data_IF_842891123300
#
_entry.id   IF_842891123300
#
_cell.length_a   1.000
_cell.length_b   1.000
_cell.length_c   1.000
_cell.angle_alpha   90.00
_cell.angle_beta   90.00
_cell.angle_gamma   90.00
#
_symmetry.space_group_name_H-M   'P 1'
#
loop_
_entity.id
_entity.type
_entity.pdbx_description
1 polymer ?
#
# COMPACT_ATOMS: atom_id res chain seq x y z
N UNK A 1 -10.00 16.30 -13.25
CA UNK A 1 -9.48 14.72 -12.60
C UNK A 1 -8.97 15.33 -11.64
N UNK A 2 -8.95 14.34 -10.37
CA UNK A 2 -8.95 14.41 -9.42
C UNK A 2 -7.82 13.34 -9.44
N UNK A 3 -6.27 14.18 -8.98
CA UNK A 3 -5.08 13.53 -8.97
C UNK A 3 -5.38 12.76 -7.78
N UNK A 4 -5.22 11.52 -7.66
CA UNK A 4 -5.38 10.20 -6.27
C UNK A 4 -4.11 10.83 -5.58
N UNK A 5 -4.55 10.73 -4.04
CA UNK A 5 -3.62 10.80 -3.52
C UNK A 5 -1.98 10.21 -3.66
N UNK A 6 -0.67 11.40 -3.78
CA UNK A 6 0.38 11.00 -4.60
C UNK A 6 0.91 10.00 -2.79
N UNK A 7 0.91 8.87 -3.16
CA UNK A 7 2.11 8.34 -1.63
C UNK A 7 3.22 8.51 -1.55
N UNK A 8 3.58 9.27 -0.63
CA UNK A 8 5.23 9.09 -1.29
C UNK A 8 6.15 7.78 -0.51
N UNK A 9 7.21 7.43 -1.05
CA UNK A 9 8.26 6.63 -0.74
C UNK A 9 7.94 6.17 0.76
N UNK A 10 8.56 7.23 1.44
CA UNK A 10 8.46 6.29 3.07
C UNK A 10 6.65 6.19 4.02
N UNK A 11 5.54 6.73 2.69
CA UNK A 11 4.29 6.44 3.44
C UNK A 11 4.05 4.71 2.92
N UNK A 12 4.60 4.38 1.80
CA UNK A 12 4.26 3.32 1.16
C UNK A 12 4.95 2.47 1.90
N UNK A 13 6.26 2.34 2.10
CA UNK A 13 7.32 1.44 3.02
C UNK A 13 6.35 1.18 4.22
N UNK A 14 6.03 2.52 4.95
CA UNK A 14 5.02 2.17 6.11
C UNK A 14 4.24 1.32 6.14
N UNK A 15 3.48 1.96 5.31
CA UNK A 15 2.08 1.06 5.05
C UNK A 15 1.99 -0.56 4.72
N UNK A 16 3.55 -0.94 3.83
CA UNK A 16 3.69 -2.28 3.66
C UNK A 16 3.75 -2.97 4.57
N UNK A 17 4.87 -2.58 5.66
CA UNK A 17 5.14 -2.94 6.88
C UNK A 17 4.07 -3.60 8.31
N UNK A 18 2.80 -2.28 7.72
CA UNK A 18 1.97 -2.33 8.81
C UNK A 18 0.71 -4.23 8.20
N UNK A 19 0.86 -3.84 6.64
CA UNK A 19 0.22 -5.22 6.15
C UNK A 19 0.84 -6.29 5.95
N UNK A 20 2.37 -6.23 6.42
CA UNK A 20 3.51 -7.53 6.30
C UNK A 20 2.86 -7.78 7.89
N UNK A 21 2.73 -6.97 8.95
CA UNK A 21 2.36 -7.38 10.25
C UNK A 21 0.68 -8.07 10.73
N UNK A 22 -0.31 -7.86 10.10
CA UNK A 22 -1.09 -7.70 9.98
C UNK A 22 -1.72 -8.78 9.11
N UNK A 23 -1.14 -8.91 8.27
CA UNK A 23 -1.47 -9.45 6.95
C UNK A 23 -3.20 -10.13 6.92
N UNK A 24 -3.72 -8.49 6.09
CA UNK A 24 -5.14 -8.47 6.01
C UNK A 24 -5.67 -9.75 4.67
N UNK A 25 -6.17 -11.02 4.94
CA UNK A 25 -6.52 -11.71 3.99
C UNK A 25 -7.88 -11.01 3.83
N UNK A 26 -8.82 -10.46 4.60
CA UNK A 26 -9.94 -10.10 4.78
C UNK A 26 -10.40 -8.70 4.60
N UNK A 27 -11.15 -8.28 4.69
CA UNK A 27 -11.89 -6.62 4.21
C UNK A 27 -11.98 -6.17 5.75
N UNK A 28 -12.21 -6.81 6.99
CA UNK A 28 -12.11 -6.75 8.16
C UNK A 28 -11.11 -6.34 8.50
N UNK A 29 -10.04 -7.03 8.38
CA UNK A 29 -8.15 -7.00 8.61
C UNK A 29 -7.50 -5.34 8.14
N UNK A 30 -8.16 -4.83 6.82
CA UNK A 30 -7.84 -3.76 6.51
C UNK A 30 -8.29 -2.63 7.68
N UNK A 31 -9.59 -2.70 8.28
CA UNK A 31 -9.33 -1.78 9.17
C UNK A 31 -8.30 -1.45 10.53
N UNK A 32 -8.57 -2.74 10.63
CA UNK A 32 -6.77 -2.78 11.60
C UNK A 32 -5.83 -1.91 11.73
N UNK A 33 -5.34 -2.61 10.31
CA UNK A 33 -4.50 -1.68 9.30
C UNK A 33 -4.28 -0.07 9.79
N UNK A 34 -5.77 -0.12 9.35
CA UNK A 34 -6.31 1.80 9.21
C UNK A 34 -6.15 2.19 10.70
N UNK A 35 -6.32 1.28 11.03
CA UNK A 35 -6.70 2.00 12.82
C UNK A 35 -5.43 2.14 13.42
N UNK A 36 -3.74 0.97 12.57
CA UNK A 36 -2.72 1.52 12.98
C UNK A 36 -2.07 2.44 12.92
N UNK A 37 -2.48 2.08 10.96
CA UNK A 37 -1.64 3.50 10.59
C UNK A 37 -2.22 5.00 10.93
N UNK A 38 -3.53 5.19 11.45
CA UNK A 38 -3.86 6.49 11.80
C UNK A 38 -3.36 6.22 12.98
N UNK A 39 -3.34 5.56 14.16
CA UNK A 39 -2.61 5.56 15.55
C UNK A 39 -1.19 6.15 15.16
N UNK A 40 -0.89 5.64 14.38
CA UNK A 40 0.87 6.40 14.58
C UNK A 40 1.68 6.76 13.35
N UNK A 41 0.53 8.10 13.18
CA UNK A 41 0.70 8.82 12.29
C UNK A 41 1.81 9.81 11.42
N UNK A 42 2.83 9.16 11.24
CA UNK A 42 4.22 10.05 11.06
C UNK A 42 3.82 11.45 10.64
N UNK A 43 4.87 12.67 11.29
CA UNK A 43 4.58 14.00 10.74
C UNK A 43 4.51 14.41 9.47
N UNK A 44 3.34 14.79 8.89
CA UNK A 44 3.32 14.91 7.70
C UNK A 44 2.87 13.94 6.60
N UNK A 45 2.67 12.73 6.89
CA UNK A 45 1.47 11.60 6.62
C UNK A 45 -0.05 12.32 6.53
N UNK A 46 -0.80 12.01 5.54
CA UNK A 46 -2.28 12.14 5.91
C UNK A 46 -2.88 11.16 6.38
N UNK A 47 -4.11 11.01 7.20
CA UNK A 47 -4.84 10.22 7.11
C UNK A 47 -5.50 9.35 6.06
N UNK A 48 -5.59 8.32 6.38
CA UNK A 48 -5.86 6.93 4.64
C UNK A 48 -7.10 6.30 5.49
N UNK A 49 -7.67 6.20 4.75
CA UNK A 49 -9.22 5.18 4.52
C UNK A 49 -8.70 3.71 4.11
N UNK A 50 -9.16 2.23 4.92
CA UNK A 50 -8.85 1.01 4.82
C UNK A 50 -8.54 0.76 3.28
N UNK A 51 -9.81 1.22 2.33
CA UNK A 51 -10.02 0.94 0.57
C UNK A 51 -8.63 1.69 0.50
N UNK A 52 -8.03 3.04 0.45
CA UNK A 52 -7.20 3.59 -0.17
C UNK A 52 -6.12 2.91 0.20
N UNK A 53 -5.70 1.97 1.32
CA UNK A 53 -4.51 1.43 1.79
C UNK A 53 -4.78 0.12 0.97
N UNK A 54 -5.84 -0.64 1.11
CA UNK A 54 -6.00 -1.77 -0.08
C UNK A 54 -5.62 -1.89 -1.61
N UNK A 55 -6.31 -0.85 -2.02
CA UNK A 55 -6.15 -0.03 -3.44
C UNK A 55 -4.42 0.31 -3.92
N UNK A 56 -3.68 1.08 -2.92
CA UNK A 56 -2.17 1.21 -3.12
C UNK A 56 -1.95 0.11 -3.08
N UNK A 57 -1.72 -0.86 -1.93
CA UNK A 57 -1.22 -2.17 -1.97
C UNK A 57 -0.97 -3.38 -2.82
N UNK A 58 -2.76 -3.12 -3.53
CA UNK A 58 -3.27 -4.13 -4.78
C UNK A 58 -2.90 -3.26 -6.16
N UNK A 59 -2.54 -2.35 -6.27
CA UNK A 59 -2.03 -1.96 -7.35
C UNK A 59 -0.31 -1.63 -6.96
N UNK A 60 0.26 -1.69 -6.01
CA UNK A 60 1.58 -2.36 -6.05
C UNK A 60 1.78 -3.68 -6.43
N UNK A 61 0.90 -5.06 -5.80
CA UNK A 61 1.23 -6.44 -6.03
C UNK A 61 0.72 -6.44 -7.58
N UNK A 62 0.15 -5.60 -7.82
CA UNK A 62 -0.53 -5.88 -9.82
C UNK A 62 0.56 -5.34 -10.39
N UNK A 63 1.34 -4.29 -10.28
CA UNK A 63 2.12 -3.24 -10.64
C UNK A 63 3.69 -4.23 -10.62
N UNK A 64 3.34 -5.77 -10.78
CA UNK A 64 4.43 -6.36 -11.05
C UNK A 64 4.90 -5.84 -11.61
N UNK A 65 6.21 -6.05 -11.54
CA UNK A 65 7.35 -5.15 -12.64
C UNK A 65 7.78 -5.70 -14.02
N UNK A 66 7.30 -4.88 -14.81
CA UNK A 66 7.97 -5.68 -16.07
C UNK A 66 9.24 -6.60 -15.93
N UNK A 67 8.80 -8.01 -15.70
CA UNK A 67 9.66 -8.79 -15.63
C UNK A 67 9.83 -9.76 -17.36
N UNK A 68 9.78 -8.58 -17.89
CA UNK A 68 10.13 -9.00 -19.53
C UNK A 68 11.77 -9.25 -19.29
N UNK A 69 12.40 -10.42 -18.56
CA UNK A 69 14.29 -10.20 -19.07
C UNK A 69 14.22 -9.85 -19.85
N UNK A 70 15.06 -9.20 -20.96
CA UNK A 70 15.57 -8.52 -21.90
C UNK A 70 16.62 -9.73 -22.67
N UNK A 71 16.93 -10.71 -21.92
CA UNK A 71 17.52 -11.48 -21.75
C UNK A 71 16.85 -13.23 -22.15
N UNK A 72 15.61 -12.88 -22.99
CA UNK A 72 15.01 -14.73 -23.33
C UNK A 72 15.64 -15.23 -24.63
N UNK A 73 16.29 -15.78 -25.10
CA UNK A 73 16.58 -16.12 -26.80
C UNK A 73 15.81 -16.87 -26.78
N UNK A 74 15.73 -16.49 -28.47
CA UNK A 74 14.29 -17.31 -29.33
C UNK A 74 14.65 -18.68 -29.43
#
# INVERSE_FOLDING_TARGET
>A
MARGREWSAPETLYMMGLVEHILPFEANQWNAVQLQYNAELPNGFAACDADSIKRKFYALKNTRKPTGDPNCPP
#
